data_IF_093487671867
#
_entry.id   IF_093487671867
#
_cell.length_a   1.000
_cell.length_b   1.000
_cell.length_c   1.000
_cell.angle_alpha   90.00
_cell.angle_beta   90.00
_cell.angle_gamma   90.00
#
_symmetry.space_group_name_H-M   'P 1'
#
loop_
_entity.id
_entity.type
_entity.pdbx_description
1 polymer ?
#
# COMPACT_ATOMS: atom_id res chain seq x y z
N UNK A 1 11.13 -3.17 4.35
CA UNK A 1 9.74 -3.02 3.82
C UNK A 1 9.47 -3.44 2.73
N UNK A 2 8.44 -4.20 2.78
CA UNK A 2 7.78 -4.91 1.89
C UNK A 2 6.73 -4.48 1.15
N UNK A 3 6.29 -3.53 0.06
CA UNK A 3 5.34 -2.99 -0.43
C UNK A 3 4.76 -3.57 -1.48
N UNK A 4 3.35 -4.29 -1.55
CA UNK A 4 2.58 -4.69 -2.71
C UNK A 4 1.67 -3.72 -3.13
N UNK A 5 1.74 -3.83 -4.30
CA UNK A 5 0.92 -2.84 -5.20
C UNK A 5 -0.16 -3.65 -5.93
N UNK A 6 -1.39 -3.22 -5.88
CA UNK A 6 -2.58 -3.79 -6.59
C UNK A 6 -3.83 -2.64 -7.43
N UNK A 7 -3.79 -2.93 -8.38
CA UNK A 7 -4.74 -2.58 -9.12
C UNK A 7 -5.99 -3.54 -10.31
N UNK A 8 -6.82 -2.66 -10.51
CA UNK A 8 -7.25 -3.15 -11.68
C UNK A 8 -6.31 -3.47 -12.88
N UNK A 9 -6.80 -4.45 -14.06
CA UNK A 9 -5.85 -4.51 -15.16
C UNK A 9 -5.85 -3.53 -15.63
N UNK A 10 -7.01 -2.39 -15.92
CA UNK A 10 -7.15 -1.68 -17.38
C UNK A 10 -5.97 -0.49 -16.88
N UNK A 11 -5.55 -0.26 -15.19
CA UNK A 11 -4.83 0.55 -14.82
C UNK A 11 -3.11 0.10 -14.35
N UNK A 12 -3.12 -1.51 -15.14
CA UNK A 12 -1.59 -1.96 -15.00
C UNK A 12 -0.27 -1.00 -15.44
N UNK A 13 0.01 -0.37 -16.25
CA UNK A 13 0.44 0.34 -16.60
C UNK A 13 0.46 1.49 -15.63
N UNK A 14 -0.02 2.12 -14.90
CA UNK A 14 -0.22 3.32 -13.55
C UNK A 14 0.65 2.24 -12.75
N UNK A 15 0.11 0.83 -12.15
CA UNK A 15 0.95 0.25 -11.29
C UNK A 15 2.45 0.17 -11.67
N UNK A 16 2.09 -0.50 -12.61
CA UNK A 16 4.02 -0.55 -13.15
C UNK A 16 4.75 0.35 -13.11
N UNK A 17 4.30 1.78 -13.37
CA UNK A 17 4.81 3.24 -13.38
C UNK A 17 5.02 3.49 -11.60
N UNK A 18 4.06 3.12 -10.93
CA UNK A 18 4.49 3.31 -9.28
C UNK A 18 5.42 2.92 -8.53
N UNK A 19 5.29 1.30 -9.19
CA UNK A 19 6.13 0.35 -8.47
C UNK A 19 7.64 0.63 -9.03
N UNK A 20 8.01 1.08 -10.39
CA UNK A 20 9.49 1.74 -10.49
C UNK A 20 9.49 2.87 -9.74
N UNK A 21 8.76 3.99 -9.94
CA UNK A 21 9.14 5.33 -9.04
C UNK A 21 9.41 4.63 -7.66
N UNK A 22 8.29 4.15 -6.90
CA UNK A 22 8.70 3.68 -5.78
C UNK A 22 9.74 2.90 -5.46
N UNK A 23 10.65 2.01 -5.78
CA UNK A 23 11.52 0.82 -6.12
C UNK A 23 12.88 2.00 -6.18
N UNK A 24 13.07 3.21 -7.42
CA UNK A 24 14.16 4.03 -7.67
C UNK A 24 13.85 5.16 -6.46
N UNK A 25 12.80 4.88 -5.48
CA UNK A 25 12.92 6.53 -5.06
C UNK A 25 13.40 5.89 -3.33
N UNK A 26 13.07 4.56 -3.20
CA UNK A 26 12.97 3.86 -1.78
C UNK A 26 14.00 2.35 -1.81
N UNK A 27 14.80 2.39 -2.74
CA UNK A 27 15.85 1.20 -2.94
C UNK A 27 16.21 0.16 -1.80
N UNK A 28 15.69 0.42 -0.61
CA UNK A 28 15.47 -0.54 0.76
C UNK A 28 14.30 -1.26 0.78
N UNK A 29 13.56 -0.80 -0.07
CA UNK A 29 11.98 -1.37 0.10
C UNK A 29 11.72 -2.22 -0.91
N UNK A 30 11.40 -3.59 -0.99
CA UNK A 30 10.88 -4.42 -1.64
C UNK A 30 9.13 -4.23 -2.24
N UNK A 31 9.12 -4.03 -3.59
CA UNK A 31 8.19 -3.53 -3.54
C UNK A 31 7.71 -4.60 -5.16
N UNK A 32 6.46 -4.99 -4.95
CA UNK A 32 6.24 -5.94 -6.22
C UNK A 32 4.79 -5.10 -6.43
N UNK A 33 4.42 -5.49 -7.95
CA UNK A 33 2.60 -4.96 -8.17
C UNK A 33 2.03 -6.58 -8.66
N UNK A 34 0.81 -6.53 -8.45
CA UNK A 34 0.01 -8.06 -8.67
C UNK A 34 -1.54 -7.10 -9.23
N UNK A 35 -2.54 -7.93 -9.96
CA UNK A 35 -3.58 -7.76 -10.32
C UNK A 35 -4.13 -7.83 -8.86
N UNK A 36 -5.31 -7.17 -9.06
CA UNK A 36 -6.57 -7.42 -7.76
C UNK A 36 -6.75 -8.72 -7.44
N UNK A 37 -7.78 -9.30 -8.68
CA UNK A 37 -7.75 -10.77 -8.53
C UNK A 37 -6.93 -11.99 -7.43
N UNK A 38 -5.61 -11.57 -7.71
CA UNK A 38 -4.43 -12.32 -7.17
C UNK A 38 -4.01 -11.73 -5.64
N UNK A 39 -4.57 -10.32 -5.03
CA UNK A 39 -4.32 -9.91 -4.08
C UNK A 39 -4.54 -10.94 -2.53
N UNK A 40 -5.39 -11.15 -2.65
CA UNK A 40 -5.62 -12.28 -1.48
C UNK A 40 -4.46 -13.32 -1.42
N UNK A 41 -4.27 -13.57 -2.49
CA UNK A 41 -2.94 -14.78 -2.49
C UNK A 41 -1.70 -14.56 -1.88
N UNK A 42 -1.52 -12.82 -2.87
CA UNK A 42 0.01 -12.66 -2.71
C UNK A 42 -0.33 -11.91 -1.34
N UNK A 43 -0.97 -10.70 -0.65
CA UNK A 43 -1.04 -10.46 0.38
C UNK A 43 -0.22 -11.83 1.59
N UNK A 44 -0.64 -13.08 1.08
CA UNK A 44 -0.51 -14.39 2.38
C UNK A 44 0.75 -14.62 1.63
N UNK A 45 1.43 -14.89 0.65
CA UNK A 45 2.89 -15.39 -0.24
C UNK A 45 3.51 -14.32 0.15
N UNK A 46 3.27 -12.73 0.15
CA UNK A 46 4.56 -11.85 0.03
C UNK A 46 4.36 -11.63 1.66
N UNK A 47 3.47 -11.24 2.61
CA UNK A 47 3.65 -10.98 3.82
C UNK A 47 4.17 -9.45 3.76
N UNK A 48 3.01 -8.43 3.05
CA UNK A 48 3.39 -7.18 2.77
C UNK A 48 3.61 -6.17 4.35
N UNK A 49 4.42 -5.52 4.04
CA UNK A 49 4.31 -4.42 5.45
C UNK A 49 2.92 -3.45 5.25
N UNK A 50 2.96 -3.20 3.47
CA UNK A 50 1.99 -2.05 2.91
C UNK A 50 1.05 -2.82 2.39
N UNK A 51 0.19 -2.41 1.65
CA UNK A 51 -0.55 -2.85 0.42
C UNK A 51 -0.97 -1.29 -0.37
N UNK A 52 -0.54 -1.01 -1.14
CA UNK A 52 -1.69 0.34 -2.05
C UNK A 52 -2.51 -0.46 -2.75
N UNK A 53 -3.49 -0.01 -3.13
CA UNK A 53 -4.64 -0.96 -3.48
C UNK A 53 -5.69 0.70 -4.27
N UNK A 54 -6.23 0.17 -5.49
CA UNK A 54 -7.27 0.71 -5.70
C UNK A 54 -8.55 0.25 -4.87
N UNK A 55 -8.53 -0.87 -4.37
CA UNK A 55 -9.66 -1.33 -3.47
C UNK A 55 -9.66 -1.38 -2.16
N UNK A 56 -10.71 -0.97 -0.94
CA UNK A 56 -10.43 -1.39 0.04
C UNK A 56 -10.01 -2.42 0.48
N UNK A 57 -9.66 -2.20 1.89
CA UNK A 57 -9.11 -4.15 2.38
C UNK A 57 -10.18 -4.32 2.64
N UNK A 58 -10.28 -5.84 2.07
CA UNK A 58 -10.94 -7.20 2.10
C UNK A 58 -10.30 -7.90 2.10
N UNK A 59 -8.88 -8.39 2.69
CA UNK A 59 -8.51 -9.39 2.96
C UNK A 59 -8.02 -9.17 4.38
N UNK A 60 -7.64 -9.81 5.34
CA UNK A 60 -7.78 -9.77 7.04
C UNK A 60 -6.01 -10.68 6.84
N UNK A 61 -4.72 -9.65 6.75
CA UNK A 61 -3.53 -10.03 6.88
C UNK A 61 -2.89 -11.09 8.17
N UNK A 62 -4.12 -11.03 9.02
CA UNK A 62 -3.62 -11.46 10.18
C UNK A 62 -3.13 -10.19 11.09
N UNK A 63 -3.68 -9.00 10.61
CA UNK A 63 -3.45 -7.48 11.29
C UNK A 63 -2.09 -7.24 11.01
N UNK A 64 -1.29 -7.21 10.77
CA UNK A 64 -0.15 -6.41 10.71
C UNK A 64 0.27 -5.71 9.21
N UNK A 65 -0.36 -5.20 7.98
CA UNK A 65 -0.15 -4.42 7.15
C UNK A 65 -1.23 -3.23 6.72
N UNK A 66 -0.18 -2.28 7.07
CA UNK A 66 -0.95 -1.15 6.38
C UNK A 66 -1.30 -1.00 5.40
N UNK A 67 -2.62 -0.41 4.83
CA UNK A 67 -3.26 -0.04 3.90
C UNK A 67 -4.03 1.45 3.47
N UNK A 68 -3.34 1.47 2.04
CA UNK A 68 -3.76 2.61 1.36
C UNK A 68 -4.66 2.39 0.20
N UNK A 69 -5.57 2.94 0.50
CA UNK A 69 -6.39 2.80 -1.37
C UNK A 69 -6.24 3.72 -1.99
N UNK A 70 -5.55 4.08 -2.78
CA UNK A 70 -4.88 4.86 -3.18
C UNK A 70 -6.00 4.96 -4.60
N UNK A 71 -7.11 5.80 -4.82
CA UNK A 71 -7.93 6.14 -5.88
C UNK A 71 -7.25 6.00 -7.11
N UNK A 72 -7.72 5.64 -8.43
CA UNK A 72 -7.53 5.79 -9.71
C UNK A 72 -8.30 7.03 -9.83
N UNK A 73 -9.44 7.04 -9.66
CA UNK A 73 -9.72 8.75 -9.87
C UNK A 73 -9.29 9.61 -9.15
N UNK A 74 -8.90 11.07 -9.80
CA UNK A 74 -7.79 12.04 -9.24
C UNK A 74 -8.86 12.93 -8.26
N UNK A 75 -10.40 12.70 -8.74
CA UNK A 75 -10.87 13.33 -7.43
C UNK A 75 -11.55 13.11 -6.96
N UNK A 76 -11.75 11.77 -6.69
CA UNK A 76 -12.51 10.59 -5.42
C UNK A 76 -11.17 10.35 -4.35
N UNK A 77 -11.58 10.87 -3.36
CA UNK A 77 -10.70 10.92 -1.83
C UNK A 77 -9.76 9.20 -1.40
N UNK A 78 -8.71 9.03 -1.10
CA UNK A 78 -7.93 8.39 -0.87
C UNK A 78 -7.79 7.91 0.78
N UNK A 79 -7.76 6.51 1.17
CA UNK A 79 -8.27 6.27 2.34
C UNK A 79 -7.03 5.32 2.91
N UNK A 80 -6.69 5.86 4.18
CA UNK A 80 -5.27 5.29 4.52
C UNK A 80 -5.81 4.28 5.93
N UNK A 81 -5.08 3.35 6.48
CA UNK A 81 -4.90 2.72 7.21
C UNK A 81 -3.53 2.57 7.93
N UNK A 82 -3.34 2.88 9.24
CA UNK A 82 -1.96 2.47 9.80
C UNK A 82 -1.93 1.94 11.26
N UNK A 83 -1.55 1.27 12.03
CA UNK A 83 -1.89 0.88 13.18
C UNK A 83 -3.07 0.81 13.58
N UNK A 84 -4.06 -0.12 12.59
CA UNK A 84 -5.54 0.01 12.94
C UNK A 84 -6.48 1.31 12.89
N UNK A 85 -5.61 2.95 13.00
CA UNK A 85 -6.55 3.65 12.57
C UNK A 85 -6.71 4.46 11.34
N UNK A 86 -7.35 4.87 11.15
CA UNK A 86 -8.45 4.76 9.14
C UNK A 86 -8.28 6.87 9.23
N UNK A 87 -7.98 6.85 8.18
CA UNK A 87 -8.20 8.24 7.64
C UNK A 87 -8.69 8.35 6.06
N UNK A 88 -9.51 9.39 6.18
CA UNK A 88 -9.76 9.78 4.19
C UNK A 88 -8.55 10.79 4.21
N UNK A 89 -8.28 11.20 3.07
CA UNK A 89 -7.71 12.10 2.26
C UNK A 89 -7.82 12.63 0.90
N UNK A 90 -7.55 13.53 0.19
CA UNK A 90 -7.04 13.68 -0.90
C UNK A 90 -6.24 12.50 -1.27
N UNK A 91 -6.47 12.79 -2.81
CA UNK A 91 -5.94 11.32 -3.52
C UNK A 91 -4.47 12.39 -3.55
N UNK A 92 -3.20 11.73 -2.98
CA UNK A 92 -1.97 12.53 -2.36
C UNK A 92 -1.19 12.64 -3.90
N UNK A 93 -0.58 13.59 -3.63
CA UNK A 93 1.09 13.32 -4.88
C UNK A 93 2.00 12.37 -4.54
N UNK A 94 2.99 11.69 -5.27
CA UNK A 94 3.92 10.62 -4.79
C UNK A 94 5.25 10.82 -3.68
N UNK A 95 5.07 12.68 -3.77
CA UNK A 95 5.49 12.37 -2.42
C UNK A 95 4.73 12.63 -1.13
N UNK A 96 4.13 13.08 -0.58
CA UNK A 96 2.81 12.96 0.26
C UNK A 96 2.49 10.94 0.63
N UNK A 97 2.83 10.22 -0.66
CA UNK A 97 2.79 8.77 -0.60
C UNK A 97 3.89 8.19 0.03
N UNK A 98 5.19 8.50 -0.30
CA UNK A 98 6.47 8.52 0.57
C UNK A 98 6.25 9.00 1.64
N UNK A 99 6.15 10.09 1.89
CA UNK A 99 6.12 10.23 3.47
C UNK A 99 5.32 9.06 4.10
N UNK A 100 4.05 8.67 3.48
CA UNK A 100 3.33 7.86 4.15
C UNK A 100 3.89 6.23 4.44
N UNK A 101 5.29 6.12 3.08
CA UNK A 101 6.24 4.67 3.18
C UNK A 101 6.76 4.93 4.52
N UNK A 102 7.10 6.45 4.52
CA UNK A 102 8.02 6.51 5.78
C UNK A 102 7.39 6.32 7.04
N UNK A 103 6.72 6.68 7.26
CA UNK A 103 5.35 6.72 8.50
C UNK A 103 5.35 5.16 8.76
N UNK A 104 5.18 4.19 7.93
CA UNK A 104 4.74 2.63 8.12
C UNK A 104 6.21 2.40 8.25
N UNK A 105 7.29 2.56 7.98
CA UNK A 105 8.69 2.26 8.14
C UNK A 105 9.09 2.46 9.66
N UNK A 106 8.41 3.83 10.18
CA UNK A 106 8.47 4.40 11.57
C UNK A 106 7.90 3.27 12.99
N UNK A 107 6.63 3.01 12.33
CA UNK A 107 5.88 2.14 13.17
C UNK A 107 6.25 0.76 13.42
N UNK A 108 6.86 0.06 11.84
CA UNK A 108 7.31 -1.38 11.96
C UNK A 108 8.56 -1.22 12.90
N UNK A 109 9.52 -0.41 12.87
CA UNK A 109 10.48 -0.19 13.79
C UNK A 109 9.90 0.15 15.11
N UNK A 110 9.06 0.73 15.56
CA UNK A 110 8.47 0.71 17.31
C UNK A 110 7.51 -0.19 17.51
N UNK A 111 6.58 -0.65 17.05
CA UNK A 111 5.67 -1.73 17.28
C UNK A 111 6.27 -3.17 16.57
N UNK A 112 5.56 -4.21 17.78
CA UNK A 112 6.48 -5.43 17.62
C UNK A 112 5.29 -6.29 17.08
N UNK A 113 3.90 -5.50 17.37
CA UNK A 113 2.94 -6.41 17.15
C UNK A 113 1.97 -4.91 16.06
N UNK A 114 2.22 -4.00 15.09
CA UNK A 114 1.77 -3.25 14.32
C UNK A 114 0.15 -3.52 14.33
N UNK A 115 -0.64 -2.67 15.26
CA UNK A 115 -1.97 -2.92 14.97
C UNK A 115 -2.94 -3.58 13.67
N UNK A 116 -3.63 -3.91 13.33
CA UNK A 116 -4.44 -4.41 11.75
C UNK A 116 -5.08 -3.34 11.11
N UNK A 117 -5.11 -3.76 9.48
CA UNK A 117 -5.95 -3.06 9.03
C UNK A 117 -6.51 -4.20 8.36
#
# INVERSE_FOLDING_TARGET
>A
MRILISYEEAYRVYSDALERAIRGLRPGAEVAACNLGSLGRRVESFDPDLVVSSRPNTVDPGGRAAWYRLSPEPDEPSKACLGGRRWRRPNPTLEELLSFIDEVEVLLRREREPGGC
#
